data_IF_015818721452
#
_entry.id   IF_015818721452
#
_cell.length_a   1.000
_cell.length_b   1.000
_cell.length_c   1.000
_cell.angle_alpha   90.00
_cell.angle_beta   90.00
_cell.angle_gamma   90.00
#
_symmetry.space_group_name_H-M   'P 1'
#
loop_
_entity.id
_entity.type
_entity.pdbx_description
1 polymer ?
#
# COMPACT_ATOMS: atom_id res chain seq x y z
N UNK A 1 25.70 3.59 -5.74
CA UNK A 1 24.68 2.91 -5.07
C UNK A 1 23.37 4.13 -5.01
N UNK A 2 22.61 2.93 -6.01
CA UNK A 2 21.24 3.70 -6.47
C UNK A 2 20.14 4.08 -5.37
N UNK A 3 20.52 5.15 -4.87
CA UNK A 3 18.97 5.06 -3.92
C UNK A 3 17.98 4.44 -3.77
N UNK A 4 17.42 3.31 -3.34
CA UNK A 4 15.40 3.21 -3.94
C UNK A 4 15.22 4.01 -4.02
N UNK A 5 14.31 4.43 -4.96
CA UNK A 5 13.75 5.89 -5.38
C UNK A 5 12.81 5.91 -4.65
N UNK A 6 12.73 6.30 -3.62
CA UNK A 6 11.46 6.95 -2.37
C UNK A 6 11.18 8.28 -2.81
N UNK A 7 9.85 8.17 -3.92
CA UNK A 7 9.16 9.43 -4.01
C UNK A 7 9.18 10.48 -3.10
N UNK A 8 9.57 11.21 -3.19
CA UNK A 8 9.79 12.83 -2.91
C UNK A 8 8.20 13.07 -2.64
N UNK A 9 7.81 14.17 -1.66
CA UNK A 9 6.35 15.11 -1.76
C UNK A 9 6.29 16.23 -3.43
N UNK A 10 7.25 16.45 -3.79
CA UNK A 10 7.52 16.92 -5.03
C UNK A 10 7.29 16.52 -6.30
N UNK A 11 7.80 15.20 -6.25
CA UNK A 11 7.50 13.95 -6.79
C UNK A 11 5.87 13.48 -7.26
N UNK A 12 5.53 13.25 -6.15
CA UNK A 12 3.99 12.53 -5.79
C UNK A 12 3.15 13.86 -6.31
N UNK A 13 3.57 15.49 -5.93
CA UNK A 13 2.62 16.62 -6.48
C UNK A 13 2.61 16.92 -7.75
N UNK A 14 3.86 16.86 -8.02
CA UNK A 14 4.04 16.69 -9.79
C UNK A 14 3.33 15.95 -10.43
N UNK A 15 3.28 14.74 -10.17
CA UNK A 15 2.30 13.18 -10.63
C UNK A 15 1.48 13.53 -10.81
N UNK A 16 0.12 13.94 -9.29
CA UNK A 16 -0.82 14.15 -9.38
C UNK A 16 -1.47 15.55 -10.27
N UNK A 17 -0.85 16.64 -10.54
CA UNK A 17 -1.19 17.58 -11.28
C UNK A 17 -0.91 17.63 -12.63
N UNK A 18 0.19 16.26 -13.36
CA UNK A 18 -0.10 15.39 -14.81
C UNK A 18 -1.03 14.40 -14.62
N UNK A 19 -1.57 13.93 -13.43
CA UNK A 19 -2.56 13.30 -13.67
C UNK A 19 -3.92 14.12 -13.73
N UNK A 20 -4.20 15.12 -12.71
CA UNK A 20 -5.45 16.07 -13.24
C UNK A 20 -5.12 16.66 -14.79
N UNK A 21 -3.61 17.34 -15.30
CA UNK A 21 -3.82 17.38 -16.62
C UNK A 21 -4.67 16.32 -17.59
N UNK A 22 -3.98 15.44 -17.36
CA UNK A 22 -4.61 13.92 -18.33
C UNK A 22 -6.46 13.73 -18.23
N UNK A 23 -6.81 13.97 -17.49
CA UNK A 23 -8.24 14.46 -16.59
C UNK A 23 -9.07 15.21 -16.90
N UNK A 24 -8.02 16.36 -17.21
CA UNK A 24 -8.81 17.64 -18.14
C UNK A 24 -9.37 17.63 -19.26
N UNK A 25 -8.19 16.73 -20.04
CA UNK A 25 -8.05 17.19 -21.38
C UNK A 25 -9.41 15.77 -21.79
N UNK A 26 -9.70 14.89 -20.95
CA UNK A 26 -10.52 13.38 -21.36
C UNK A 26 -12.13 14.17 -21.15
N UNK A 27 -12.00 14.97 -20.17
CA UNK A 27 -13.52 15.49 -19.38
C UNK A 27 -13.78 17.10 -20.52
N UNK A 28 -12.67 17.46 -21.92
CA UNK A 28 -13.12 18.77 -22.18
C UNK A 28 -12.54 20.07 -21.64
N UNK A 29 -12.38 19.82 -20.45
CA UNK A 29 -12.16 21.19 -19.79
C UNK A 29 -10.63 22.03 -20.00
N UNK A 30 -9.93 20.88 -20.58
CA UNK A 30 -8.74 21.64 -21.46
C UNK A 30 -8.07 20.99 -22.81
N UNK A 31 -7.94 21.91 -23.25
CA UNK A 31 -7.68 22.16 -25.10
C UNK A 31 -5.88 20.78 -25.40
N UNK A 32 -6.18 19.76 -26.31
CA UNK A 32 -5.05 19.23 -25.99
C UNK A 32 -3.60 19.00 -26.21
N UNK A 33 -3.22 20.22 -26.88
CA UNK A 33 -1.88 21.68 -26.75
C UNK A 33 -2.10 21.85 -25.12
N UNK A 34 -2.85 22.67 -24.97
CA UNK A 34 -2.90 23.13 -23.33
C UNK A 34 -2.37 22.64 -22.35
N UNK A 35 -1.86 23.36 -21.85
CA UNK A 35 -0.73 22.23 -20.48
C UNK A 35 -1.58 23.35 -18.71
N UNK A 36 -2.12 22.01 -17.99
CA UNK A 36 -2.15 22.42 -17.03
C UNK A 36 -0.74 23.08 -16.30
N UNK A 37 -0.93 23.70 -16.33
CA UNK A 37 1.01 24.89 -15.87
C UNK A 37 1.20 24.88 -14.19
N UNK A 38 1.70 24.99 -13.56
CA UNK A 38 1.67 25.08 -11.97
C UNK A 38 1.07 26.76 -11.96
N UNK A 39 1.17 27.42 -12.40
CA UNK A 39 0.71 28.94 -12.35
C UNK A 39 -1.01 28.48 -12.18
N UNK A 40 -1.44 28.11 -13.58
CA UNK A 40 -2.73 27.42 -12.96
C UNK A 40 -3.21 26.83 -12.03
N UNK A 41 -2.77 26.06 -11.77
CA UNK A 41 -2.77 25.11 -10.64
C UNK A 41 -2.34 25.68 -9.00
N UNK A 42 -1.66 26.58 -9.22
CA UNK A 42 -1.60 27.42 -7.77
C UNK A 42 -2.46 28.75 -7.62
N UNK A 43 -2.99 29.43 -8.98
CA UNK A 43 -3.86 29.91 -9.02
C UNK A 43 -5.11 29.39 -7.99
N UNK A 44 -5.71 27.96 -8.88
CA UNK A 44 -6.73 27.50 -8.29
C UNK A 44 -6.68 26.70 -6.42
N UNK A 45 -5.43 26.43 -6.25
CA UNK A 45 -5.04 25.81 -5.53
C UNK A 45 -5.21 27.06 -3.79
N UNK A 46 -4.93 28.54 -4.43
CA UNK A 46 -4.93 29.87 -3.95
C UNK A 46 -3.76 30.07 -3.33
N UNK A 47 -2.76 29.43 -3.97
CA UNK A 47 -0.93 29.52 -3.42
C UNK A 47 -0.36 30.24 -4.24
N UNK A 48 0.95 31.11 -3.90
CA UNK A 48 2.02 31.26 -4.79
C UNK A 48 2.70 30.17 -5.93
N UNK A 49 2.72 30.75 -7.27
CA UNK A 49 3.28 29.77 -8.88
C UNK A 49 4.85 29.81 -8.05
N UNK A 50 5.71 30.60 -7.55
CA UNK A 50 7.00 30.14 -6.97
C UNK A 50 7.30 29.17 -5.95
N UNK A 51 5.55 29.00 -5.07
CA UNK A 51 5.87 28.38 -4.02
C UNK A 51 5.82 26.90 -3.82
N UNK A 52 4.89 26.89 -5.20
CA UNK A 52 4.20 25.77 -5.62
C UNK A 52 5.61 25.05 -6.53
N UNK A 53 6.57 25.70 -6.97
CA UNK A 53 7.49 25.26 -8.06
C UNK A 53 8.59 25.09 -6.59
N UNK A 54 8.53 25.36 -5.93
CA UNK A 54 9.65 25.07 -4.61
C UNK A 54 9.00 24.02 -3.38
N UNK A 55 7.88 23.42 -3.53
CA UNK A 55 6.92 22.22 -3.00
C UNK A 55 7.35 21.38 -4.27
N UNK A 56 7.35 21.34 -5.78
CA UNK A 56 7.29 20.40 -6.32
C UNK A 56 8.99 20.20 -6.51
N UNK A 57 9.75 20.94 -6.42
CA UNK A 57 11.20 20.51 -6.73
C UNK A 57 11.87 20.16 -5.18
N UNK A 58 11.04 19.64 -3.89
CA UNK A 58 11.50 19.62 -2.96
C UNK A 58 12.56 20.92 -2.14
N UNK A 59 11.96 21.91 -2.64
CA UNK A 59 13.39 23.11 -1.77
C UNK A 59 11.96 24.08 -1.15
N UNK A 60 10.91 24.04 -1.18
CA UNK A 60 10.46 24.88 0.33
C UNK A 60 11.03 24.59 1.76
N UNK A 61 11.03 25.77 2.39
CA UNK A 61 11.59 26.05 3.38
C UNK A 61 10.19 25.69 4.70
N UNK A 62 10.58 24.19 5.38
CA UNK A 62 10.27 23.89 6.74
C UNK A 62 9.11 22.75 6.40
N UNK A 63 7.89 23.07 6.98
CA UNK A 63 7.68 21.82 6.99
C UNK A 63 6.05 22.18 6.38
N UNK A 64 5.58 21.80 5.16
CA UNK A 64 4.37 21.91 4.51
C UNK A 64 3.19 21.87 5.23
N UNK A 65 2.44 22.97 5.26
CA UNK A 65 1.14 22.71 6.58
C UNK A 65 0.30 22.02 5.90
N UNK A 66 -0.78 21.19 6.36
CA UNK A 66 -1.73 20.36 6.29
C UNK A 66 -3.02 21.10 5.33
N UNK A 67 -2.90 22.27 5.50
CA UNK A 67 -3.85 23.31 4.37
C UNK A 67 -4.05 23.39 3.09
N UNK A 68 -2.47 23.59 2.97
CA UNK A 68 -2.07 23.76 1.75
C UNK A 68 -2.03 22.51 1.00
N UNK A 69 -1.23 21.54 1.81
CA UNK A 69 -2.01 20.11 1.10
C UNK A 69 -3.51 19.56 0.71
N UNK A 70 -4.22 20.03 1.52
CA UNK A 70 -5.40 19.69 1.28
C UNK A 70 -5.60 20.67 0.37
N UNK A 71 -5.65 21.89 0.43
CA UNK A 71 -5.95 23.03 -1.59
C UNK A 71 -5.61 21.85 -2.41
N UNK A 72 -4.48 21.45 -2.09
CA UNK A 72 -3.65 21.02 -3.88
C UNK A 72 -4.38 19.79 -4.15
N UNK A 73 -4.80 18.87 -2.97
CA UNK A 73 -5.33 17.73 -3.13
C UNK A 73 -6.92 18.03 -3.72
N UNK A 74 -7.46 19.06 -3.46
CA UNK A 74 -8.96 19.25 -3.55
C UNK A 74 -8.82 19.91 -5.56
N UNK A 75 -7.67 20.51 -5.79
CA UNK A 75 -7.42 21.36 -6.79
C UNK A 75 -6.97 19.94 -8.10
N UNK A 76 -5.96 18.74 -7.34
CA UNK A 76 -5.88 18.17 -8.73
C UNK A 76 -7.39 16.76 -8.38
N UNK A 77 -8.08 17.52 -8.09
CA UNK A 77 -8.75 15.69 -7.81
C UNK A 77 -8.82 14.97 -7.46
N UNK A 78 -7.55 14.56 -6.33
CA UNK A 78 -7.24 13.88 -6.24
C UNK A 78 -7.77 13.08 -5.04
N UNK A 79 -7.74 11.37 -4.52
CA UNK A 79 -7.72 11.00 -3.55
C UNK A 79 -7.75 10.63 -2.15
N UNK A 80 -8.41 10.20 -1.51
CA UNK A 80 -8.42 10.31 0.26
C UNK A 80 -7.26 9.90 -0.28
N UNK A 81 -7.13 8.42 -0.38
CA UNK A 81 -5.19 7.72 -0.44
C UNK A 81 -4.11 8.72 -1.19
N UNK A 82 -4.45 9.20 -1.93
CA UNK A 82 -3.82 10.50 -2.13
C UNK A 82 -3.65 11.63 -0.94
N UNK A 83 -4.57 11.88 -0.74
CA UNK A 83 -4.38 13.13 0.97
C UNK A 83 -3.47 12.66 1.82
N UNK A 84 -3.95 11.12 2.46
CA UNK A 84 -2.77 9.94 3.04
C UNK A 84 -1.72 10.23 2.60
N UNK A 85 -1.08 9.83 1.38
CA UNK A 85 0.27 9.60 1.05
C UNK A 85 0.83 11.04 0.76
N UNK A 86 0.46 12.05 0.55
CA UNK A 86 1.03 13.63 0.45
C UNK A 86 1.50 13.81 2.26
N UNK A 87 0.57 13.60 2.97
CA UNK A 87 0.59 14.11 4.64
C UNK A 87 1.57 13.08 4.77
N UNK A 88 1.68 11.69 4.37
CA UNK A 88 2.67 10.92 5.04
C UNK A 88 4.45 11.61 4.98
N UNK A 89 4.27 11.82 3.05
CA UNK A 89 5.80 12.35 2.56
C UNK A 89 5.93 13.50 3.37
N UNK A 90 4.92 14.43 3.72
CA UNK A 90 5.38 15.76 4.53
C UNK A 90 5.37 15.78 6.00
N UNK A 91 5.51 14.35 6.33
CA UNK A 91 5.89 14.12 7.84
C UNK A 91 4.85 14.67 8.56
N UNK A 92 3.50 14.70 8.07
CA UNK A 92 1.75 14.31 8.75
C UNK A 92 1.80 13.03 9.17
N UNK A 93 1.46 13.12 10.61
CA UNK A 93 0.30 11.64 10.68
C UNK A 93 -0.88 12.04 10.89
N UNK A 94 -1.16 11.80 9.32
CA UNK A 94 -2.57 11.58 9.19
C UNK A 94 -3.17 10.49 9.95
N UNK A 95 -4.52 10.59 10.49
CA UNK A 95 -4.64 8.91 11.23
C UNK A 95 -5.48 8.38 9.94
N UNK A 96 -4.68 7.09 10.20
CA UNK A 96 -4.90 5.96 9.11
C UNK A 96 -5.39 4.73 10.30
N UNK A 97 -6.39 4.09 9.43
CA UNK A 97 -7.28 3.16 10.22
C UNK A 97 -6.60 1.87 10.14
N UNK A 98 -5.90 1.22 8.95
CA UNK A 98 -4.99 0.16 8.99
C UNK A 98 -3.08 0.06 9.57
N UNK A 99 -2.88 1.25 10.14
CA UNK A 99 -1.46 1.56 10.77
C UNK A 99 -1.93 2.13 12.17
N UNK A 100 -2.81 2.60 11.99
CA UNK A 100 -3.19 3.36 13.54
C UNK A 100 -2.35 2.49 14.80
N UNK A 101 -1.66 3.66 15.32
CA UNK A 101 -0.77 3.29 16.55
C UNK A 101 0.65 2.91 16.14
N UNK A 102 1.29 3.02 14.79
CA UNK A 102 2.27 2.84 14.27
C UNK A 102 3.04 4.23 14.10
N UNK A 103 4.13 4.66 15.32
CA UNK A 103 4.97 6.20 14.92
C UNK A 103 6.13 5.67 13.57
N UNK A 104 5.82 6.81 12.72
CA UNK A 104 7.06 6.88 11.34
C UNK A 104 8.45 6.91 12.41
N UNK A 105 8.52 6.94 13.76
CA UNK A 105 9.60 6.88 14.12
C UNK A 105 9.90 5.52 15.30
N UNK A 106 8.85 4.69 15.50
CA UNK A 106 8.47 3.65 16.43
C UNK A 106 9.69 2.71 15.22
N UNK A 107 10.40 1.84 16.46
CA UNK A 107 11.26 0.82 16.15
C UNK A 107 10.44 -0.41 16.09
N UNK A 108 10.31 -1.06 14.62
CA UNK A 108 9.51 -1.90 14.10
C UNK A 108 10.16 -3.15 14.50
N UNK A 109 9.00 -3.96 15.16
CA UNK A 109 9.91 -5.23 16.22
C UNK A 109 10.21 -6.15 15.15
N UNK A 110 11.36 -6.73 15.06
CA UNK A 110 11.75 -7.97 14.60
C UNK A 110 10.53 -9.25 13.68
N UNK A 111 11.03 -9.87 13.01
CA UNK A 111 10.24 -11.12 12.54
C UNK A 111 10.24 -12.17 13.86
N UNK A 112 11.47 -12.10 14.68
CA UNK A 112 11.36 -13.37 15.82
C UNK A 112 10.22 -12.32 16.81
N UNK A 113 10.49 -11.13 17.09
CA UNK A 113 9.48 -10.18 18.12
C UNK A 113 8.42 -10.47 18.20
N UNK A 114 7.79 -10.60 16.79
CA UNK A 114 6.20 -10.81 16.24
C UNK A 114 5.94 -11.93 16.02
N UNK A 115 7.17 -13.20 16.09
CA UNK A 115 6.72 -14.28 16.06
C UNK A 115 6.40 -14.93 17.52
N UNK A 116 6.76 -14.14 18.48
CA UNK A 116 6.92 -14.67 19.68
C UNK A 116 5.74 -13.76 20.45
N UNK A 117 5.53 -12.98 19.97
CA UNK A 117 3.89 -11.82 20.22
C UNK A 117 2.59 -13.04 19.90
N UNK A 118 2.66 -13.82 18.81
CA UNK A 118 1.85 -15.08 18.57
C UNK A 118 1.05 -15.68 19.77
N UNK A 119 0.45 -16.08 20.86
CA UNK A 119 0.57 -16.65 21.84
C UNK A 119 -0.42 -17.77 21.21
N UNK A 120 -0.20 -19.06 22.38
CA UNK A 120 -0.58 -20.60 21.87
C UNK A 120 -1.85 -20.33 21.83
N UNK A 121 -2.96 -19.68 22.14
CA UNK A 121 -4.41 -19.54 21.86
C UNK A 121 -4.72 -18.92 20.32
N UNK A 122 -4.04 -17.84 20.13
CA UNK A 122 -3.94 -17.49 18.70
C UNK A 122 -3.43 -18.64 17.89
N UNK A 123 -2.75 -19.52 17.61
CA UNK A 123 -2.21 -20.45 16.80
C UNK A 123 -3.65 -21.37 17.04
N UNK A 124 -3.83 -22.01 18.35
CA UNK A 124 -4.91 -22.61 18.16
C UNK A 124 -6.08 -22.28 17.91
N UNK A 125 -7.23 -21.24 17.76
CA UNK A 125 -7.76 -20.73 16.91
C UNK A 125 -7.66 -20.38 15.41
N UNK A 126 -6.55 -20.13 15.18
CA UNK A 126 -6.25 -20.47 13.79
C UNK A 126 -6.62 -21.79 13.08
N UNK A 127 -6.28 -22.90 13.66
CA UNK A 127 -5.86 -24.16 13.45
C UNK A 127 -7.15 -24.64 13.76
N UNK A 128 -8.16 -24.33 14.39
CA UNK A 128 -9.43 -24.54 14.65
C UNK A 128 -10.42 -24.06 13.69
N UNK A 129 -10.14 -23.14 12.61
CA UNK A 129 -10.79 -22.53 11.62
C UNK A 129 -11.25 -23.73 10.59
N UNK A 130 -12.40 -23.48 9.90
CA UNK A 130 -13.02 -24.67 9.31
C UNK A 130 -12.09 -24.55 7.70
N UNK A 131 -12.33 -25.35 7.36
CA UNK A 131 -11.52 -26.04 5.99
C UNK A 131 -11.89 -24.87 4.88
N UNK A 132 -12.58 -24.46 5.32
CA UNK A 132 -13.29 -22.82 3.68
C UNK A 132 -12.49 -21.52 3.91
N UNK A 133 -12.06 -21.60 5.50
CA UNK A 133 -11.77 -20.58 6.28
C UNK A 133 -10.26 -20.38 6.53
N UNK A 134 -9.79 -19.93 5.35
CA UNK A 134 -8.01 -19.27 5.06
C UNK A 134 -7.94 -18.32 6.35
N UNK A 135 -7.40 -18.31 7.26
CA UNK A 135 -6.68 -17.67 8.86
C UNK A 135 -5.37 -17.68 8.97
N UNK A 136 -4.45 -16.24 8.82
CA UNK A 136 -3.51 -15.98 8.84
C UNK A 136 -3.34 -14.87 9.91
N UNK A 137 -1.51 -14.87 10.28
CA UNK A 137 -1.45 -13.33 10.72
C UNK A 137 -0.11 -12.38 10.32
N UNK A 138 -0.50 -11.81 9.82
CA UNK A 138 1.07 -10.79 9.39
C UNK A 138 1.40 -9.49 10.43
N UNK A 139 2.47 -9.25 10.32
CA UNK A 139 3.12 -8.07 10.58
C UNK A 139 2.83 -6.61 9.84
N UNK A 140 2.64 -5.27 10.51
CA UNK A 140 2.46 -4.90 9.67
C UNK A 140 2.75 -4.07 8.42
N UNK A 141 4.39 -4.73 8.59
CA UNK A 141 4.94 -4.93 7.04
C UNK A 141 4.47 -5.97 5.81
N UNK A 142 3.58 -6.61 5.83
CA UNK A 142 2.91 -7.32 5.64
C UNK A 142 3.54 -8.63 5.59
N UNK A 143 4.66 -9.15 6.42
CA UNK A 143 5.47 -10.41 6.17
C UNK A 143 4.35 -11.78 7.31
N UNK A 144 4.14 -12.39 6.40
CA UNK A 144 3.81 -13.69 7.00
C UNK A 144 4.46 -13.64 8.16
N UNK A 145 3.26 -14.24 9.62
CA UNK A 145 3.77 -14.82 10.59
C UNK A 145 3.57 -16.17 10.95
N UNK A 146 1.86 -16.37 10.73
CA UNK A 146 1.65 -17.89 10.66
C UNK A 146 -0.23 -18.35 10.01
N UNK A 147 -0.17 -18.97 9.26
CA UNK A 147 -1.27 -19.17 8.73
C UNK A 147 -1.92 -20.96 9.53
N UNK A 148 -3.09 -20.82 9.12
CA UNK A 148 -3.17 -22.25 9.05
C UNK A 148 -3.17 -22.90 7.74
N UNK A 149 -3.55 -24.37 7.96
CA UNK A 149 -3.74 -25.27 6.76
C UNK A 149 -4.27 -24.91 5.34
N UNK A 150 -5.58 -24.53 5.86
CA UNK A 150 -5.96 -24.18 4.49
C UNK A 150 -5.79 -22.95 3.47
N UNK A 151 -4.95 -21.92 4.63
CA UNK A 151 -4.36 -20.84 3.82
C UNK A 151 -3.31 -21.46 2.66
N UNK A 152 -2.11 -22.44 3.35
CA UNK A 152 -1.22 -23.09 2.67
C UNK A 152 -1.07 -24.00 1.52
N UNK A 153 -2.79 -24.20 1.78
CA UNK A 153 -3.52 -25.40 0.62
C UNK A 153 -3.58 -24.75 -0.35
N UNK A 154 -4.21 -23.42 -0.31
CA UNK A 154 -4.45 -22.27 -1.38
C UNK A 154 -3.57 -21.55 -1.97
N UNK A 155 -2.47 -21.15 -1.05
CA UNK A 155 -1.62 -20.49 -1.51
C UNK A 155 -0.11 -21.03 -1.26
N UNK A 156 0.57 -22.19 -2.41
CA UNK A 156 1.61 -22.41 -1.86
C UNK A 156 2.59 -21.72 -1.95
N UNK A 157 4.06 -22.35 -1.37
CA UNK A 157 5.04 -21.69 -1.78
C UNK A 157 5.07 -20.30 -0.51
N UNK A 158 3.86 -20.02 0.26
CA UNK A 158 4.08 -19.21 1.36
C UNK A 158 4.77 -19.94 2.31
N UNK A 159 5.63 -18.56 2.89
CA UNK A 159 6.18 -19.71 4.60
C UNK A 159 5.99 -18.34 5.43
N UNK A 160 6.12 -18.58 6.81
CA UNK A 160 6.54 -17.47 8.00
C UNK A 160 8.01 -17.14 7.62
N UNK A 161 7.95 -15.40 7.26
CA UNK A 161 8.80 -14.40 7.48
C UNK A 161 8.96 -14.21 6.02
N UNK A 162 7.98 -14.57 5.17
CA UNK A 162 8.06 -14.13 3.55
C UNK A 162 7.42 -12.67 3.34
N UNK A 163 7.57 -11.72 2.63
CA UNK A 163 6.54 -10.87 2.42
C UNK A 163 5.66 -10.85 1.16
N UNK A 164 4.25 -11.04 1.74
CA UNK A 164 3.13 -11.45 0.75
C UNK A 164 3.50 -11.03 -0.93
N UNK A 165 3.92 -9.72 -1.22
CA UNK A 165 3.98 -8.98 -2.52
C UNK A 165 5.01 -9.88 -2.88
N UNK A 166 6.13 -10.08 -2.64
CA UNK A 166 7.72 -10.75 -3.08
C UNK A 166 6.82 -12.16 -3.76
N UNK A 167 5.74 -12.98 -2.95
CA UNK A 167 5.65 -14.04 -3.16
C UNK A 167 4.61 -14.36 -4.51
N UNK A 168 4.02 -12.48 -4.84
CA UNK A 168 2.99 -12.30 -5.49
C UNK A 168 3.67 -12.12 -7.05
N UNK A 169 5.10 -11.96 -7.00
CA UNK A 169 5.85 -11.80 -7.92
C UNK A 169 6.77 -12.61 -8.46
N UNK A 170 7.31 -13.32 -6.89
CA UNK A 170 8.50 -13.96 -7.40
C UNK A 170 8.45 -15.75 -7.53
N UNK A 171 6.70 -16.34 -6.95
CA UNK A 171 6.25 -17.79 -7.32
C UNK A 171 5.37 -17.42 -8.53
N UNK A 172 5.86 -18.79 -9.18
CA UNK A 172 5.19 -19.14 -10.44
C UNK A 172 3.57 -19.52 -10.03
N UNK A 173 3.15 -20.33 -8.48
CA UNK A 173 2.14 -20.48 -8.62
C UNK A 173 1.15 -19.01 -7.92
N UNK A 174 1.98 -18.11 -7.83
CA UNK A 174 1.23 -17.11 -7.58
C UNK A 174 -0.05 -16.64 -8.51
N UNK A 175 0.75 -16.97 -9.84
CA UNK A 175 -0.13 -16.63 -11.35
C UNK A 175 -0.86 -17.68 -11.60
N UNK A 176 -0.51 -18.93 -11.41
CA UNK A 176 -2.02 -19.97 -11.18
C UNK A 176 -2.59 -20.07 -10.20
N UNK A 177 -2.69 -19.46 -9.14
CA UNK A 177 -3.42 -19.22 -8.19
C UNK A 177 -4.34 -18.07 -8.20
N UNK A 178 -3.53 -16.54 -8.36
CA UNK A 178 -4.66 -15.80 -7.90
C UNK A 178 -4.95 -15.50 -9.96
N UNK A 179 -6.55 -15.89 -9.79
CA UNK A 179 -6.75 -15.65 -10.81
C UNK A 179 -7.20 -14.20 -11.60
N UNK A 180 -7.10 -13.17 -11.24
CA UNK A 180 -7.11 -11.33 -11.40
C UNK A 180 -5.42 -10.84 -10.73
N UNK A 181 -5.06 -11.93 -11.02
CA UNK A 181 -3.45 -11.41 -10.52
C UNK A 181 -2.84 -10.50 -10.62
N UNK A 182 -2.71 -9.70 -11.43
CA UNK A 182 -2.77 -8.32 -12.03
C UNK A 182 -3.55 -7.39 -11.45
N UNK A 183 -4.42 -7.69 -11.16
CA UNK A 183 -5.30 -6.59 -10.52
C UNK A 183 -4.85 -6.66 -8.44
N UNK A 184 -4.61 -7.94 -8.36
CA UNK A 184 -4.31 -7.78 -6.90
C UNK A 184 -3.28 -6.99 -6.87
N UNK A 185 -2.01 -7.74 -7.57
CA UNK A 185 -0.75 -7.27 -7.55
C UNK A 185 -0.63 -6.18 -7.58
N UNK A 186 -1.40 -4.98 -8.68
CA UNK A 186 -1.55 -3.67 -8.79
C UNK A 186 -1.93 -2.89 -6.91
N UNK A 187 -3.12 -3.56 -6.65
CA UNK A 187 -3.49 -3.02 -5.32
C UNK A 187 -2.19 -3.77 -4.09
N UNK A 188 -1.63 -4.61 -4.06
CA UNK A 188 -0.42 -4.63 -3.42
C UNK A 188 0.71 -3.86 -3.67
N UNK A 189 0.84 -3.55 -4.98
CA UNK A 189 2.06 -2.42 -5.05
C UNK A 189 1.43 -0.74 -4.90
N UNK A 190 0.07 -0.89 -4.93
CA UNK A 190 -0.32 0.78 -3.98
C UNK A 190 -0.33 0.86 -2.79
N UNK A 191 -0.49 -0.54 -2.19
CA UNK A 191 -0.31 -0.47 -0.43
C UNK A 191 0.93 -0.07 -0.28
N UNK A 192 2.31 -1.16 -1.13
CA UNK A 192 3.42 -0.95 -0.74
C UNK A 192 4.06 0.31 -0.64
N UNK A 193 3.21 1.10 -1.90
CA UNK A 193 3.46 2.93 -2.07
C UNK A 193 2.75 3.70 -0.71
N UNK A 194 1.77 2.90 0.24
CA UNK A 194 1.29 4.43 0.83
C UNK A 194 2.60 3.49 2.00
N UNK A 195 2.86 2.17 2.54
CA UNK A 195 4.09 1.77 2.97
C UNK A 195 5.51 2.53 3.11
N UNK A 196 5.85 2.95 2.05
CA UNK A 196 7.10 3.99 1.45
C UNK A 196 7.02 5.14 2.02
N UNK A 197 5.48 5.78 1.67
CA UNK A 197 5.56 7.14 2.08
C UNK A 197 5.27 7.43 3.46
N UNK A 198 5.07 6.48 4.60
CA UNK A 198 4.97 6.57 5.54
C UNK A 198 6.57 6.13 6.23
N UNK A 199 6.91 5.05 6.09
CA UNK A 199 8.52 4.09 6.02
C UNK A 199 9.47 4.32 5.57
N UNK A 200 9.06 4.85 4.07
CA UNK A 200 10.36 5.17 2.96
C UNK A 200 11.73 5.35 3.62
N UNK A 201 12.17 6.23 4.46
CA UNK A 201 13.47 6.49 5.39
C UNK A 201 14.03 5.23 6.29
N UNK A 202 13.40 4.34 6.61
CA UNK A 202 13.60 3.18 7.36
C UNK A 202 14.47 2.02 6.67
N UNK A 203 15.31 1.32 7.13
CA UNK A 203 15.92 0.55 6.24
C UNK A 203 15.25 -1.29 5.82
N UNK A 204 14.40 -1.36 6.70
CA UNK A 204 13.49 -2.31 6.26
C UNK A 204 12.56 -2.37 5.35
N UNK A 205 11.65 -1.37 5.11
CA UNK A 205 11.10 -0.70 4.15
C UNK A 205 11.98 -0.49 2.81
N UNK A 206 13.14 0.25 2.59
CA UNK A 206 14.44 0.71 1.77
C UNK A 206 14.61 -0.90 1.13
N UNK A 207 14.71 -1.93 2.19
CA UNK A 207 15.18 -3.52 1.83
C UNK A 207 14.28 -3.78 1.42
N UNK A 208 12.83 -3.86 1.62
CA UNK A 208 11.79 -4.65 0.51
C UNK A 208 11.44 -3.84 -0.52
N UNK A 209 11.51 -2.70 -0.71
CA UNK A 209 11.44 -1.98 -1.96
C UNK A 209 12.47 -2.32 -3.04
N UNK A 210 13.80 -2.55 -2.29
CA UNK A 210 14.94 -3.01 -3.46
C UNK A 210 14.96 -4.48 -4.13
N UNK A 211 14.03 -5.37 -3.07
CA UNK A 211 14.13 -6.90 -3.02
C UNK A 211 12.78 -7.15 -4.58
N UNK A 212 11.48 -6.33 -4.14
CA UNK A 212 10.46 -5.87 -5.47
C UNK A 212 10.97 -5.33 -6.36
N UNK A 213 11.95 -4.61 -6.04
CA UNK A 213 12.15 -3.70 -7.92
C UNK A 213 13.70 -4.69 -8.77
N UNK A 214 13.92 -5.97 -8.03
CA UNK A 214 13.91 -6.66 -9.32
C UNK A 214 13.24 -7.32 -10.40
N UNK A 215 11.70 -7.04 -10.01
CA UNK A 215 10.51 -7.77 -10.82
C UNK A 215 10.41 -6.43 -11.40
N UNK A 216 9.89 -6.42 -13.11
CA UNK A 216 10.09 -5.87 -14.08
C UNK A 216 8.32 -5.17 -13.74
N UNK A 217 7.27 -6.44 -13.59
CA UNK A 217 6.36 -6.27 -13.61
C UNK A 217 5.83 -5.21 -12.49
N UNK A 218 6.82 -5.23 -11.13
CA UNK A 218 6.49 -4.20 -10.25
C UNK A 218 6.86 -2.86 -10.85
N UNK A 219 8.25 -3.02 -11.60
CA UNK A 219 8.25 -0.97 -11.88
C UNK A 219 7.01 -0.99 -12.59
N UNK A 220 6.85 -1.84 -13.07
CA UNK A 220 5.74 -0.64 -14.54
C UNK A 220 4.33 -0.89 -13.68
N UNK A 221 3.94 -1.29 -12.67
CA UNK A 221 3.16 -1.37 -11.89
C UNK A 221 3.03 0.41 -10.84
N UNK A 222 4.39 0.47 -10.15
CA UNK A 222 5.24 1.34 -9.44
C UNK A 222 4.97 2.47 -9.93
N UNK A 223 5.64 2.53 -11.66
CA UNK A 223 5.36 3.71 -12.20
C UNK A 223 3.65 4.19 -12.47
N UNK A 224 3.08 3.54 -12.65
CA UNK A 224 1.32 4.08 -12.58
C UNK A 224 0.91 5.05 -11.14
N UNK A 225 1.57 4.98 -10.18
CA UNK A 225 1.66 5.87 -9.17
C UNK A 225 0.31 5.63 -8.29
N UNK A 226 -0.36 4.35 -8.63
CA UNK A 226 -1.52 4.36 -7.38
C UNK A 226 -1.10 4.03 -6.15
N UNK A 227 -2.15 4.84 -5.49
CA UNK A 227 -1.67 4.52 -3.72
C UNK A 227 -3.08 3.72 -2.92
N UNK A 228 -2.94 3.16 -1.89
CA UNK A 228 -4.01 2.19 -1.55
C UNK A 228 -3.13 2.43 -0.07
N UNK A 229 -4.35 2.27 0.97
CA UNK A 229 -4.35 2.19 2.75
C UNK A 229 -5.15 1.34 3.16
N UNK A 230 -6.39 0.85 2.22
CA UNK A 230 -7.37 0.04 2.40
C UNK A 230 -7.82 -0.56 0.88
N UNK A 231 -8.27 -2.10 1.24
CA UNK A 231 -9.25 -3.00 0.64
C UNK A 231 -10.52 -2.14 0.29
N UNK A 232 -11.10 -1.99 -0.89
CA UNK A 232 -12.56 -1.55 -0.94
C UNK A 232 -13.22 -2.79 -0.23
N UNK A 233 -14.72 -2.07 0.19
CA UNK A 233 -15.21 -2.85 1.22
C UNK A 233 -16.17 -4.32 0.49
N UNK A 234 -15.56 -4.10 -1.08
CA UNK A 234 -16.63 -4.77 -2.21
C UNK A 234 -15.50 -5.74 -2.69
N UNK A 235 -14.24 -5.48 -2.44
CA UNK A 235 -13.63 -6.66 -2.60
C UNK A 235 -13.63 -7.99 -2.57
N UNK A 236 -13.53 -8.32 -3.36
CA UNK A 236 -13.28 -9.70 -3.51
C UNK A 236 -11.89 -10.22 -4.26
N UNK A 237 -11.42 -11.06 -4.05
CA UNK A 237 -10.01 -12.08 -4.11
C UNK A 237 -10.80 -13.01 -5.27
N UNK A 238 -9.95 -13.28 -6.22
CA UNK A 238 -10.36 -14.51 -7.28
C UNK A 238 -9.83 -15.53 -6.87
N UNK A 239 -9.28 -16.51 -6.71
CA UNK A 239 -8.85 -17.88 -6.55
C UNK A 239 -9.05 -19.05 -6.82
N UNK A 240 -7.69 -19.71 -7.76
CA UNK A 240 -8.00 -20.75 -8.06
C UNK A 240 -7.03 -22.45 -6.98
N UNK A 241 -8.39 -22.96 -6.37
CA UNK A 241 -7.90 -24.19 -5.47
C UNK A 241 -8.31 -25.30 -6.25
N UNK A 242 -7.68 -26.46 -6.17
CA UNK A 242 -8.11 -28.18 -6.79
C UNK A 242 -9.03 -27.70 -7.92
N UNK A 243 -8.17 -26.92 -9.04
CA UNK A 243 -8.69 -26.97 -10.09
C UNK A 243 -10.01 -25.98 -10.34
N UNK A 244 -10.31 -25.60 -9.51
CA UNK A 244 -11.87 -24.57 -9.29
C UNK A 244 -11.69 -23.14 -9.22
N UNK A 245 -12.45 -22.56 -9.45
CA UNK A 245 -12.81 -20.73 -9.10
C UNK A 245 -13.46 -20.68 -7.70
N UNK A 246 -12.65 -19.71 -7.10
CA UNK A 246 -13.67 -19.37 -5.71
C UNK A 246 -13.35 -18.16 -5.51
N UNK A 247 -14.20 -17.35 -5.07
CA UNK A 247 -14.24 -16.07 -4.69
C UNK A 247 -13.74 -16.13 -3.14
N UNK A 248 -13.11 -15.23 -2.72
CA UNK A 248 -12.35 -14.89 -1.65
C UNK A 248 -13.07 -13.95 -0.57
N UNK A 249 -13.57 -13.87 0.16
CA UNK A 249 -14.15 -12.38 0.77
C UNK A 249 -13.07 -12.08 2.10
N UNK A 250 -12.42 -11.67 2.18
CA UNK A 250 -11.66 -10.88 3.52
C UNK A 250 -12.09 -10.08 4.61
N UNK A 251 -11.88 -10.35 6.05
CA UNK A 251 -11.88 -9.49 6.73
C UNK A 251 -10.46 -9.46 7.36
N UNK A 252 -10.15 -8.13 8.31
CA UNK A 252 -9.13 -7.97 8.71
C UNK A 252 -9.11 -7.11 10.20
N UNK A 253 -8.26 -7.49 10.69
CA UNK A 253 -8.03 -7.20 12.51
C UNK A 253 -6.72 -6.39 12.94
N UNK A 254 -6.61 -5.68 13.82
CA UNK A 254 -5.55 -5.11 14.14
C UNK A 254 -5.63 -5.56 15.77
N UNK A 255 -4.25 -5.99 16.11
CA UNK A 255 -4.47 -7.08 17.37
C UNK A 255 -3.53 -5.78 17.94
N UNK A 256 -3.86 -4.61 19.00
CA UNK A 256 -2.65 -3.81 19.21
C UNK A 256 -2.33 -4.01 20.87
N UNK A 257 -3.05 -4.97 21.94
CA UNK A 257 -2.75 -5.24 22.67
C UNK A 257 -2.07 -6.79 23.43
N UNK A 258 -1.45 -7.16 22.91
CA UNK A 258 -1.05 -8.83 23.22
C UNK A 258 0.79 -8.87 23.45
N UNK A 259 1.10 -7.13 22.65
CA UNK A 259 2.38 -7.16 23.20
C UNK A 259 3.28 -5.57 22.30
N UNK A 260 3.98 -5.29 22.53
CA UNK A 260 4.34 -4.26 21.82
C UNK A 260 5.02 -4.54 19.95
N UNK A 261 4.65 -5.56 19.69
CA UNK A 261 4.52 -5.87 18.44
C UNK A 261 3.57 -6.10 17.61
N UNK A 262 2.57 -5.16 17.19
CA UNK A 262 1.78 -5.25 16.52
C UNK A 262 1.36 -6.49 15.37
N UNK A 263 0.14 -6.86 15.48
CA UNK A 263 -0.51 -8.38 14.72
C UNK A 263 -1.34 -7.99 13.76
N UNK A 264 -1.23 -7.83 12.64
CA UNK A 264 -2.52 -8.00 11.73
C UNK A 264 -3.19 -9.60 11.53
N UNK A 265 -4.37 -9.73 11.97
CA UNK A 265 -4.64 -10.95 11.82
C UNK A 265 -6.14 -10.93 10.38
N UNK A 266 -6.28 -11.82 9.41
CA UNK A 266 -6.95 -11.78 8.81
C UNK A 266 -7.13 -13.03 8.54
N UNK A 267 -8.74 -13.27 7.80
CA UNK A 267 -9.46 -14.56 7.46
C UNK A 267 -9.98 -13.94 6.67
N UNK A 268 -10.29 -14.78 5.51
CA UNK A 268 -11.21 -15.21 4.20
C UNK A 268 -11.91 -16.40 4.19
N UNK A 269 -12.78 -16.21 3.90
CA UNK A 269 -13.63 -17.08 3.35
C UNK A 269 -13.91 -17.33 1.95
N UNK A 270 -13.48 -18.70 1.52
CA UNK A 270 -13.49 -19.42 0.01
C UNK A 270 -15.22 -19.72 -0.12
N UNK A 271 -15.65 -19.44 -1.25
CA UNK A 271 -16.98 -19.77 -1.97
C UNK A 271 -16.96 -20.00 -3.41
N UNK A 272 -17.53 -21.52 -4.13
CA UNK A 272 -17.62 -21.11 -5.38
C UNK A 272 -17.82 -19.91 -6.40
N UNK A 273 -17.38 -19.91 -7.39
CA UNK A 273 -17.60 -18.74 -8.45
C UNK A 273 -18.22 -19.78 -9.95
#
# INVERSE_FOLDING_TARGET
>A
MLDADTTTLGQALTRLRRREQARRREVGMLLPATVFSREMAAEEAHISASYLTQLERDTAAGQVGVGILRQLIDTYHASENDWQYVCDLAGHQAPYPGLAGMSPTMDIPSLEQHLQALTPMMRAEMDEAAADLVSYYTSPQRRLLAANRAYFDVFPDQRPGLYMLEWAFGSPAARDVMITWETDARLGVAWHRGIMGRYGKTEWAQQAHRRLWQFPEFRDMWEAGDVAYAMAKDYVAQVRFDGRAYGMTMENWHLYSVSDAPILRSRGRLYPL
#
